data_IF_638137216658
#
_entry.id   IF_638137216658
#
_cell.length_a   1.000
_cell.length_b   1.000
_cell.length_c   1.000
_cell.angle_alpha   90.00
_cell.angle_beta   90.00
_cell.angle_gamma   90.00
#
_symmetry.space_group_name_H-M   'P 1'
#
loop_
_entity.id
_entity.type
_entity.pdbx_description
1 polymer ?
#
# COMPACT_ATOMS: atom_id res chain seq x y z
N UNK A 1 -4.60 -19.84 4.98
CA UNK A 1 -4.87 -19.32 5.43
C UNK A 1 -6.73 -19.05 5.29
N UNK A 2 -7.48 -19.20 6.10
CA UNK A 2 -8.72 -19.29 5.93
C UNK A 2 -9.42 -18.08 6.13
N UNK A 3 -9.74 -17.25 4.97
CA UNK A 3 -10.44 -16.43 4.45
C UNK A 3 -11.57 -15.91 5.12
N UNK A 4 -11.24 -15.11 6.11
CA UNK A 4 -12.97 -15.01 6.77
C UNK A 4 -14.03 -14.37 5.74
N UNK A 5 -15.21 -14.97 6.24
CA UNK A 5 -15.84 -14.26 5.25
C UNK A 5 -16.10 -12.59 5.27
N UNK A 6 -16.35 -12.11 4.25
CA UNK A 6 -16.67 -10.40 4.27
C UNK A 6 -17.74 -10.16 4.93
N UNK A 7 -17.47 -8.53 5.52
CA UNK A 7 -18.57 -8.05 6.59
C UNK A 7 -19.21 -7.53 6.04
N UNK A 8 -20.53 -8.71 5.45
CA UNK A 8 -21.90 -8.17 4.89
C UNK A 8 -22.77 -6.71 5.77
N UNK A 9 -22.32 -6.67 6.50
CA UNK A 9 -22.99 -5.34 7.26
C UNK A 9 -21.78 -3.59 6.49
N UNK A 10 -21.22 -4.12 6.79
CA UNK A 10 -20.11 -3.02 6.03
C UNK A 10 -20.00 -2.68 4.79
N UNK A 11 -20.38 -3.71 4.22
CA UNK A 11 -20.42 -3.72 2.41
C UNK A 11 -21.45 -3.10 2.18
N UNK A 12 -23.02 -3.20 3.08
CA UNK A 12 -24.01 -2.72 2.79
C UNK A 12 -23.84 -1.68 2.88
N UNK A 13 -22.97 -0.81 4.16
CA UNK A 13 -23.23 0.27 4.72
C UNK A 13 -22.13 1.67 3.46
N UNK A 14 -21.39 0.65 3.18
CA UNK A 14 -20.08 1.05 1.99
C UNK A 14 -20.97 1.06 0.72
N UNK A 15 -21.82 0.98 0.14
CA UNK A 15 -22.62 1.09 -0.50
C UNK A 15 -23.63 2.44 -0.70
N UNK A 16 -23.82 2.62 0.19
CA UNK A 16 -24.51 3.65 0.87
C UNK A 16 -23.69 5.26 0.16
N UNK A 17 -22.32 4.61 -0.06
CA UNK A 17 -21.76 6.15 -0.80
C UNK A 17 -22.06 6.19 -2.14
N UNK A 18 -22.81 5.38 -3.12
CA UNK A 18 -23.51 5.69 -4.14
C UNK A 18 -24.97 6.90 -4.17
N UNK A 19 -25.44 6.48 -3.14
CA UNK A 19 -27.04 7.53 -3.42
C UNK A 19 -26.39 8.60 -2.86
N UNK A 20 -25.15 8.56 -2.35
CA UNK A 20 -24.66 10.05 -1.38
C UNK A 20 -24.06 10.73 -1.93
N UNK A 21 -23.33 10.30 -2.86
CA UNK A 21 -22.03 10.89 -4.29
C UNK A 21 -23.09 11.34 -5.11
N UNK A 22 -23.75 10.89 -5.75
CA UNK A 22 -25.25 10.97 -7.02
C UNK A 22 -25.93 12.72 -6.42
N UNK A 23 -26.23 12.03 -4.98
CA UNK A 23 -27.29 13.09 -4.56
C UNK A 23 -26.41 14.46 -4.19
N UNK A 24 -25.23 14.29 -3.57
CA UNK A 24 -24.42 15.72 -3.71
C UNK A 24 -24.03 16.16 -4.98
N UNK A 25 -23.94 15.20 -6.46
CA UNK A 25 -23.49 16.32 -7.26
C UNK A 25 -24.43 17.07 -8.19
N UNK A 26 -25.82 17.03 -7.09
CA UNK A 26 -26.66 17.93 -7.60
C UNK A 26 -27.04 19.35 -6.76
N UNK A 27 -26.30 19.29 -5.86
CA UNK A 27 -25.99 20.04 -4.66
C UNK A 27 -25.04 21.68 -4.98
N UNK A 28 -26.11 22.70 -5.58
CA UNK A 28 -25.59 24.30 -5.77
C UNK A 28 -23.74 24.75 -4.89
N UNK A 29 -24.49 24.09 -3.07
CA UNK A 29 -23.51 24.37 -2.54
C UNK A 29 -21.75 24.21 -2.69
N UNK A 30 -22.03 23.25 -3.44
CA UNK A 30 -20.53 21.87 -3.76
C UNK A 30 -19.72 22.57 -5.10
N UNK A 31 -20.80 23.72 -5.45
CA UNK A 31 -19.26 24.72 -6.33
C UNK A 31 -18.52 25.47 -5.62
N UNK A 32 -18.41 25.40 -4.32
CA UNK A 32 -17.15 26.07 -3.89
C UNK A 32 -16.22 24.97 -2.55
N UNK A 33 -15.58 25.17 -2.68
CA UNK A 33 -14.39 24.61 -2.16
C UNK A 33 -14.46 24.15 -0.51
N UNK A 34 -14.90 25.39 0.01
CA UNK A 34 -15.11 25.33 1.23
C UNK A 34 -16.82 24.70 2.06
N UNK A 35 -17.56 24.46 0.36
CA UNK A 35 -18.84 23.71 1.04
C UNK A 35 -18.69 22.37 0.67
N UNK A 36 -17.41 21.89 -0.20
CA UNK A 36 -17.35 20.54 -0.72
C UNK A 36 -16.34 19.95 0.82
N UNK A 37 -15.69 20.99 1.69
CA UNK A 37 -14.78 20.24 2.94
C UNK A 37 -16.08 20.13 3.94
N UNK A 38 -16.84 21.19 4.17
CA UNK A 38 -18.06 20.85 5.12
C UNK A 38 -19.04 19.97 4.89
N UNK A 39 -19.32 19.48 3.81
CA UNK A 39 -20.64 18.70 3.72
C UNK A 39 -19.77 17.46 3.37
N UNK A 40 -18.43 17.12 3.27
CA UNK A 40 -17.79 16.02 3.35
C UNK A 40 -17.24 15.22 4.98
N UNK A 41 -17.07 16.14 5.72
CA UNK A 41 -16.82 16.41 6.94
C UNK A 41 -18.14 16.09 7.60
N UNK A 42 -19.19 16.43 7.55
CA UNK A 42 -21.03 16.76 7.97
C UNK A 42 -20.93 14.76 7.39
N UNK A 43 -20.91 14.22 6.32
CA UNK A 43 -21.23 12.66 5.87
C UNK A 43 -20.12 12.08 6.65
N UNK A 44 -18.46 12.61 7.06
CA UNK A 44 -17.96 11.14 7.37
C UNK A 44 -18.67 11.48 9.32
N UNK A 45 -19.02 12.71 9.67
CA UNK A 45 -19.38 12.56 10.69
C UNK A 45 -20.87 11.65 11.01
N UNK A 46 -21.62 11.63 10.15
CA UNK A 46 -22.76 10.93 10.24
C UNK A 46 -22.76 9.63 10.14
N UNK A 47 -21.86 9.19 8.98
CA UNK A 47 -21.34 7.99 8.78
C UNK A 47 -20.71 7.14 9.81
N UNK A 48 -19.61 7.65 10.92
CA UNK A 48 -18.91 7.71 12.21
C UNK A 48 -20.19 7.16 13.40
N UNK A 49 -21.07 8.26 13.48
CA UNK A 49 -22.28 7.93 14.27
C UNK A 49 -23.12 6.53 13.93
N UNK A 50 -23.92 6.23 12.51
CA UNK A 50 -24.19 4.97 12.57
C UNK A 50 -23.40 3.97 12.59
N UNK A 51 -21.94 4.03 11.95
CA UNK A 51 -21.17 2.81 12.05
C UNK A 51 -21.03 2.33 14.04
N UNK A 52 -21.07 3.83 14.57
CA UNK A 52 -21.12 3.47 15.96
C UNK A 52 -21.98 2.75 16.57
N UNK A 53 -23.20 3.24 16.15
CA UNK A 53 -24.87 3.01 16.77
C UNK A 53 -24.92 1.73 16.51
N UNK A 54 -24.45 1.05 15.05
CA UNK A 54 -24.88 -0.14 14.94
C UNK A 54 -23.60 -1.06 14.83
N UNK A 55 -22.64 -1.30 15.47
CA UNK A 55 -21.54 -1.90 15.58
C UNK A 55 -20.91 -1.68 17.46
N UNK A 56 -21.53 -1.19 17.48
CA UNK A 56 -21.05 -1.14 19.01
C UNK A 56 -20.48 -2.17 19.73
N UNK A 57 -20.82 -3.30 19.60
CA UNK A 57 -20.19 -4.66 20.51
C UNK A 57 -18.85 -5.13 19.61
N UNK A 58 -18.88 -4.74 18.40
CA UNK A 58 -17.53 -4.95 17.24
C UNK A 58 -16.08 -3.74 17.71
N UNK A 59 -17.01 -2.87 17.96
CA UNK A 59 -15.56 -1.32 18.11
C UNK A 59 -15.37 -1.34 19.29
N UNK A 60 -16.35 -1.81 20.39
CA UNK A 60 -15.70 -2.09 21.99
C UNK A 60 -14.50 -3.33 22.08
N UNK A 61 -14.53 -4.06 21.55
CA UNK A 61 -14.18 -5.67 21.49
C UNK A 61 -12.51 -5.21 20.39
N UNK A 62 -12.76 -4.22 19.10
CA UNK A 62 -11.29 -3.73 18.40
C UNK A 62 -12.41 -2.52 17.61
N UNK A 63 -11.52 -1.79 18.21
CA UNK A 63 -12.10 0.18 17.73
C UNK A 63 -11.24 0.21 16.18
N UNK A 64 -10.05 -0.48 15.97
CA UNK A 64 -10.08 -0.74 14.63
C UNK A 64 -11.05 -1.33 13.72
N UNK A 65 -12.15 -1.48 13.73
CA UNK A 65 -13.47 -2.05 13.48
C UNK A 65 -14.24 -0.49 12.55
N UNK A 66 -13.55 0.33 13.45
CA UNK A 66 -14.33 1.74 13.17
C UNK A 66 -13.95 2.03 11.82
N UNK A 67 -12.68 2.34 12.01
CA UNK A 67 -11.34 2.67 11.13
C UNK A 67 -11.38 1.77 9.32
N UNK A 68 -12.15 0.46 9.69
CA UNK A 68 -12.30 -0.19 8.54
C UNK A 68 -13.72 0.54 7.73
N UNK A 69 -14.47 0.14 8.66
CA UNK A 69 -16.02 0.55 8.01
C UNK A 69 -15.75 1.80 6.87
N UNK A 70 -15.13 3.22 8.10
CA UNK A 70 -15.85 4.20 7.72
C UNK A 70 -14.70 3.77 6.18
N UNK A 71 -13.01 3.23 6.10
CA UNK A 71 -12.27 3.33 5.16
C UNK A 71 -13.26 2.34 3.67
N UNK A 72 -14.11 1.32 3.95
CA UNK A 72 -14.31 0.59 3.12
C UNK A 72 -15.24 1.76 2.31
N UNK A 73 -16.47 2.89 2.95
CA UNK A 73 -16.94 3.52 2.44
C UNK A 73 -16.52 4.61 1.54
N UNK A 74 -15.28 5.29 2.14
CA UNK A 74 -14.41 6.07 1.19
C UNK A 74 -13.67 5.69 0.04
N UNK A 75 -13.45 4.38 -0.17
CA UNK A 75 -12.99 3.51 -1.12
C UNK A 75 -14.32 3.45 -2.41
N UNK A 76 -15.61 3.69 -1.89
CA UNK A 76 -16.11 2.87 -2.92
C UNK A 76 -16.40 4.33 -3.50
N UNK A 77 -16.56 5.49 -2.83
CA UNK A 77 -16.36 6.53 -3.16
C UNK A 77 -14.94 7.03 -4.23
N UNK A 78 -13.89 6.77 -3.69
CA UNK A 78 -12.97 6.28 -4.50
C UNK A 78 -12.67 5.97 -5.87
N UNK A 79 -13.61 4.57 -5.86
CA UNK A 79 -14.35 3.91 -6.99
C UNK A 79 -15.42 4.85 -8.31
N UNK A 80 -16.06 5.17 -7.53
CA UNK A 80 -16.31 6.07 -8.24
C UNK A 80 -15.86 7.43 -8.96
N UNK A 81 -14.94 8.05 -8.50
CA UNK A 81 -14.25 8.95 -8.85
C UNK A 81 -13.30 8.56 -10.03
N UNK A 82 -13.03 7.11 -9.84
CA UNK A 82 -12.00 6.65 -10.88
C UNK A 82 -12.74 5.81 -12.16
N UNK A 83 -14.10 5.68 -11.92
CA UNK A 83 -14.91 5.37 -12.87
C UNK A 83 -15.60 6.23 -13.63
N UNK A 84 -15.42 7.69 -12.81
CA UNK A 84 -16.24 8.69 -13.36
C UNK A 84 -15.06 9.22 -14.55
N UNK A 85 -13.61 9.35 -14.09
CA UNK A 85 -12.86 10.06 -14.80
C UNK A 85 -12.46 9.01 -15.37
N UNK A 86 -12.58 7.77 -15.75
CA UNK A 86 -12.51 6.73 -17.02
C UNK A 86 -13.75 7.03 -18.28
N UNK A 87 -15.40 7.69 -17.46
CA UNK A 87 -15.88 7.84 -18.34
C UNK A 87 -16.91 7.15 -18.18
N UNK A 88 -17.08 5.86 -17.73
CA UNK A 88 -17.54 4.68 -17.31
C UNK A 88 -18.86 4.81 -16.38
N UNK A 89 -19.40 5.87 -15.56
CA UNK A 89 -19.79 6.82 -14.68
C UNK A 89 -19.90 8.14 -15.02
N UNK A 90 -21.24 8.39 -14.73
CA UNK A 90 -21.25 9.73 -14.98
C UNK A 90 -22.16 11.04 -13.58
N UNK A 91 -21.85 11.69 -13.45
CA UNK A 91 -22.98 12.46 -12.46
C UNK A 91 -22.86 11.62 -10.54
N UNK A 92 -21.36 11.21 -10.54
CA UNK A 92 -21.36 11.45 -8.92
C UNK A 92 -20.31 11.90 -8.45
N UNK A 93 -19.37 11.93 -8.60
CA UNK A 93 -18.21 12.52 -8.28
C UNK A 93 -17.49 13.63 -8.85
N UNK A 94 -18.22 14.69 -9.71
CA UNK A 94 -17.85 15.51 -10.69
C UNK A 94 -17.51 16.83 -9.88
N UNK A 95 -18.18 17.29 -8.83
CA UNK A 95 -18.03 18.07 -7.76
C UNK A 95 -16.91 18.39 -7.41
N UNK A 96 -16.42 16.98 -6.53
CA UNK A 96 -15.55 17.02 -5.77
C UNK A 96 -14.02 16.65 -6.74
N UNK A 97 -13.83 16.10 -7.77
CA UNK A 97 -13.07 16.02 -8.50
C UNK A 97 -12.24 17.80 -9.43
N UNK A 98 -13.80 18.48 -9.52
CA UNK A 98 -13.47 19.99 -10.16
C UNK A 98 -13.08 20.48 -8.38
N UNK A 99 -14.02 20.66 -7.91
CA UNK A 99 -13.58 21.77 -6.51
C UNK A 99 -13.42 21.53 -5.52
N UNK A 100 -13.09 19.96 -5.12
CA UNK A 100 -12.25 19.56 -3.91
C UNK A 100 -10.73 19.01 -4.37
N UNK A 101 -10.38 17.77 -5.16
CA UNK A 101 -9.34 17.42 -5.50
C UNK A 101 -8.97 17.06 -6.83
N UNK A 102 -8.44 18.16 -7.29
CA UNK A 102 -8.54 18.32 -8.72
C UNK A 102 -6.93 16.78 -9.25
N UNK A 103 -6.24 16.98 -8.00
CA UNK A 103 -5.41 16.06 -8.08
C UNK A 103 -5.75 14.38 -8.69
N UNK A 104 -6.74 14.16 -8.14
CA UNK A 104 -7.51 12.79 -8.54
C UNK A 104 -8.31 12.67 -10.05
N UNK A 105 -7.86 13.89 -10.81
CA UNK A 105 -8.35 13.61 -12.34
C UNK A 105 -6.65 13.55 -12.93
N UNK A 106 -5.75 13.26 -12.68
CA UNK A 106 -4.40 12.72 -12.98
C UNK A 106 -4.52 11.09 -13.21
N UNK A 107 -3.98 10.58 -13.84
CA UNK A 107 -3.63 9.12 -14.45
C UNK A 107 -2.99 8.39 -13.06
N UNK A 108 -2.00 9.21 -12.38
CA UNK A 108 -1.60 8.41 -11.16
C UNK A 108 -2.90 8.63 -9.94
N UNK A 109 -3.69 9.54 -9.98
CA UNK A 109 -4.72 9.47 -8.81
C UNK A 109 -5.86 8.74 -9.50
N UNK A 110 -6.33 8.36 -10.41
CA UNK A 110 -7.24 7.48 -10.89
C UNK A 110 -6.96 6.03 -10.54
N UNK A 111 -5.65 5.70 -11.06
CA UNK A 111 -5.07 4.01 -10.43
C UNK A 111 -5.09 3.99 -8.74
N UNK A 112 -4.21 4.76 -8.02
CA UNK A 112 -5.15 5.32 -6.60
C UNK A 112 -6.28 4.65 -6.10
N UNK A 113 -7.16 5.30 -6.68
CA UNK A 113 -8.67 5.49 -6.21
C UNK A 113 -8.95 4.28 -7.12
N UNK A 114 -8.63 3.81 -8.00
CA UNK A 114 -8.94 1.87 -8.32
C UNK A 114 -8.37 0.94 -7.05
N UNK A 115 -7.31 1.36 -6.79
CA UNK A 115 -6.34 0.22 -5.84
C UNK A 115 -6.86 0.46 -4.69
N UNK A 116 -7.80 1.91 -4.26
CA UNK A 116 -8.61 2.04 -2.78
C UNK A 116 -9.77 1.46 -3.12
N UNK A 117 -10.65 1.40 -3.95
CA UNK A 117 -11.40 0.93 -4.15
C UNK A 117 -11.80 -0.75 -4.20
N UNK A 118 -10.62 -1.36 -5.00
CA UNK A 118 -10.72 -2.84 -5.21
C UNK A 118 -9.86 -3.14 -3.99
N UNK A 119 -8.30 -3.17 -4.38
CA UNK A 119 -7.85 -4.28 -3.03
C UNK A 119 -7.99 -3.47 -1.63
N UNK A 120 -7.85 -2.04 -1.78
CA UNK A 120 -7.99 -1.53 0.12
C UNK A 120 -9.35 -1.88 0.32
N UNK A 121 -10.25 -1.97 -0.14
CA UNK A 121 -12.13 -2.59 -0.18
C UNK A 121 -12.01 -3.59 0.56
N UNK A 122 -11.73 -4.49 -0.59
CA UNK A 122 -11.69 -5.84 0.00
C UNK A 122 -10.89 -6.38 1.44
N UNK A 123 -9.66 -5.34 1.50
CA UNK A 123 -9.06 -5.86 2.56
C UNK A 123 -9.89 -5.25 4.11
N UNK A 124 -10.74 -3.99 3.55
CA UNK A 124 -11.62 -3.66 4.83
C UNK A 124 -12.32 -4.81 5.35
N UNK A 125 -12.95 -4.92 4.01
CA UNK A 125 -14.11 -5.91 4.51
C UNK A 125 -13.58 -7.51 5.01
N UNK A 126 -12.66 -8.12 4.63
CA UNK A 126 -11.85 -8.99 5.29
C UNK A 126 -11.40 -8.70 6.83
N UNK A 127 -10.54 -8.04 6.83
CA UNK A 127 -10.01 -7.46 8.31
C UNK A 127 -11.32 -6.96 8.88
N UNK A 128 -12.64 -6.65 9.15
CA UNK A 128 -13.60 -6.38 9.62
C UNK A 128 -14.61 -7.46 9.81
N UNK A 129 -14.34 -8.22 8.83
CA UNK A 129 -14.79 -9.50 8.80
C UNK A 129 -14.44 -10.56 9.98
N UNK A 130 -12.63 -10.64 10.05
CA UNK A 130 -11.95 -11.07 11.31
C UNK A 130 -12.48 -10.56 12.17
N UNK A 131 -12.36 -9.00 12.30
CA UNK A 131 -12.72 -8.64 13.64
C UNK A 131 -14.42 -9.17 14.44
N UNK A 132 -15.41 -9.52 13.57
CA UNK A 132 -16.41 -9.50 13.75
C UNK A 132 -16.52 -11.19 14.38
N UNK A 133 -15.28 -12.45 13.60
CA UNK A 133 -15.26 -13.67 14.03
C UNK A 133 -14.40 -13.44 14.85
N UNK A 134 -13.91 -12.79 16.06
CA UNK A 134 -12.75 -12.73 16.52
C UNK A 134 -11.65 -13.55 16.29
N UNK A 135 -11.22 -13.47 14.86
CA UNK A 135 -10.51 -13.82 14.10
C UNK A 135 -9.11 -12.71 14.13
N UNK A 136 -7.33 -13.44 14.25
CA UNK A 136 -6.71 -12.69 13.52
C UNK A 136 -6.64 -11.99 12.21
N UNK A 137 -6.08 -10.60 12.25
CA UNK A 137 -6.17 -9.95 10.76
C UNK A 137 -4.49 -9.75 10.67
N UNK A 138 -3.90 -9.49 11.44
CA UNK A 138 -2.83 -8.91 11.67
C UNK A 138 -1.78 -8.88 10.23
N UNK A 139 -1.92 -10.20 9.66
CA UNK A 139 -1.09 -9.97 8.46
C UNK A 139 -1.54 -9.23 7.08
N UNK A 140 -2.61 -9.15 7.44
CA UNK A 140 -3.65 -8.45 6.23
C UNK A 140 -4.03 -6.82 6.90
N UNK A 141 -3.61 -6.43 7.91
CA UNK A 141 -3.64 -5.27 8.43
C UNK A 141 -1.90 -4.52 8.20
N UNK A 142 -0.85 -5.57 8.26
CA UNK A 142 0.49 -5.14 7.70
C UNK A 142 0.13 -4.81 6.38
N UNK A 143 0.11 -5.67 5.64
CA UNK A 143 0.20 -4.99 3.99
C UNK A 143 -0.63 -4.22 3.68
N UNK A 144 -1.75 -3.90 4.41
CA UNK A 144 -2.30 -2.69 4.10
C UNK A 144 -1.91 -1.84 4.60
N UNK A 145 -1.38 -1.60 5.69
CA UNK A 145 -0.34 -0.37 6.59
C UNK A 145 0.97 -0.14 5.48
N UNK A 146 1.48 -1.12 4.77
CA UNK A 146 2.50 -1.01 3.93
C UNK A 146 2.10 -0.24 2.68
N UNK A 147 0.77 -1.22 2.01
CA UNK A 147 0.10 0.02 0.39
C UNK A 147 -0.11 1.18 1.01
N UNK A 148 -0.66 1.71 2.14
CA UNK A 148 -1.67 2.79 2.41
C UNK A 148 -0.60 3.66 2.92
N UNK A 149 0.83 3.41 3.33
CA UNK A 149 1.87 4.52 3.44
C UNK A 149 2.39 4.71 2.44
N UNK A 150 3.02 3.87 1.43
CA UNK A 150 3.43 4.47 0.37
C UNK A 150 2.00 5.43 -0.60
N UNK A 151 1.10 5.01 -0.76
CA UNK A 151 0.21 5.69 -1.51
C UNK A 151 0.39 7.41 -1.04
N UNK A 152 0.35 7.54 0.62
CA UNK A 152 0.86 8.81 1.37
C UNK A 152 1.99 9.46 0.88
N UNK A 153 3.31 8.42 0.70
CA UNK A 153 4.57 8.89 0.57
C UNK A 153 4.72 9.43 -0.86
N UNK A 154 4.15 9.15 -1.77
CA UNK A 154 3.82 9.19 -3.43
C UNK A 154 2.48 10.85 -3.29
N UNK A 155 1.62 10.36 -3.34
CA UNK A 155 0.84 11.28 -3.56
C UNK A 155 0.99 12.30 -2.36
N UNK A 156 0.92 12.44 -1.85
CA UNK A 156 1.19 13.85 -0.86
C UNK A 156 2.58 14.59 -1.32
N UNK A 157 3.17 13.89 -1.66
CA UNK A 157 4.72 14.82 -1.91
C UNK A 157 4.42 15.21 -3.21
N UNK A 158 3.92 14.26 -4.39
CA UNK A 158 3.93 14.36 -5.26
C UNK A 158 2.63 15.90 -5.57
N UNK A 159 1.57 15.69 -5.04
CA UNK A 159 0.83 17.07 -5.18
C UNK A 159 1.17 18.16 -4.63
N UNK A 160 2.21 18.35 -3.52
CA UNK A 160 2.77 19.68 -3.61
C UNK A 160 4.06 20.03 -4.24
N UNK A 161 4.60 18.76 -5.26
CA UNK A 161 6.14 18.99 -6.05
C UNK A 161 5.48 19.03 -7.38
N UNK A 162 4.18 18.62 -7.98
CA UNK A 162 3.58 18.58 -8.54
C UNK A 162 3.29 19.79 -9.83
N UNK A 163 3.13 19.58 -10.71
CA UNK A 163 2.15 20.86 -11.52
C UNK A 163 0.77 21.39 -11.26
N UNK A 164 0.31 20.72 -9.82
CA UNK A 164 -1.07 21.40 -8.95
C UNK A 164 -0.21 22.16 -7.87
N UNK A 165 0.76 22.29 -7.68
CA UNK A 165 1.68 22.35 -6.43
C UNK A 165 1.28 24.30 -5.85
N UNK A 166 1.02 24.85 -6.75
CA UNK A 166 0.48 26.36 -6.64
C UNK A 166 -1.26 26.12 -6.57
N UNK A 167 -2.08 24.96 -6.44
CA UNK A 167 -3.44 24.72 -6.11
C UNK A 167 -3.88 24.12 -5.12
N UNK A 168 -2.99 24.79 -3.79
CA UNK A 168 -2.90 23.40 -3.07
C UNK A 168 -4.66 24.15 -2.45
N UNK A 169 -6.03 23.36 -2.22
CA UNK A 169 -7.40 23.54 -1.65
C UNK A 169 -7.26 23.36 -0.27
N UNK A 170 -8.30 23.87 0.11
CA UNK A 170 -8.69 23.81 1.58
C UNK A 170 -9.07 21.92 2.02
N UNK A 171 -8.99 21.41 0.89
CA UNK A 171 -9.52 19.91 0.87
C UNK A 171 -8.26 19.23 1.23
N UNK A 172 -7.33 19.82 1.12
CA UNK A 172 -6.02 19.31 1.25
C UNK A 172 -5.74 18.88 2.42
N UNK A 173 -6.17 19.60 3.47
CA UNK A 173 -5.98 19.67 4.71
C UNK A 173 -6.96 18.13 5.42
N UNK A 174 -7.71 17.61 4.48
CA UNK A 174 -8.38 16.69 4.79
C UNK A 174 -7.51 15.28 4.71
N UNK A 175 -6.69 15.64 4.18
CA UNK A 175 -5.54 14.46 4.20
C UNK A 175 -4.70 14.46 5.83
N UNK A 176 -4.93 15.24 6.71
CA UNK A 176 -4.18 15.34 8.10
C UNK A 176 -5.08 14.10 9.19
N UNK A 177 -6.54 13.76 9.25
CA UNK A 177 -6.90 13.02 9.36
C UNK A 177 -6.31 11.76 8.49
N UNK A 178 -6.82 11.34 7.21
CA UNK A 178 -6.24 10.60 6.81
C UNK A 178 -4.34 10.04 6.95
N UNK A 179 -3.46 10.63 7.15
CA UNK A 179 -2.69 10.70 7.63
C UNK A 179 -2.68 10.04 9.61
N UNK A 180 -2.73 10.58 9.65
CA UNK A 180 -3.19 10.69 11.72
C UNK A 180 -3.86 9.41 12.18
N UNK A 181 -4.97 8.80 11.74
CA UNK A 181 -5.93 7.51 11.50
C UNK A 181 -5.69 6.35 11.32
N UNK A 182 -4.48 6.22 10.39
CA UNK A 182 -4.18 5.32 9.92
C UNK A 182 -2.52 4.98 10.61
N UNK A 183 -1.94 6.07 11.07
CA UNK A 183 -0.94 6.18 11.68
C UNK A 183 -1.02 5.02 13.45
N UNK A 184 -1.98 5.75 13.45
CA UNK A 184 -2.60 5.03 14.84
C UNK A 184 -2.83 4.09 14.44
N UNK A 185 -4.08 3.63 13.47
CA UNK A 185 -4.55 1.91 13.09
C UNK A 185 -3.33 1.31 12.95
N UNK A 186 -1.89 1.91 12.63
CA UNK A 186 -0.72 0.83 12.15
C UNK A 186 -0.04 0.34 13.43
N UNK A 187 0.28 1.12 14.42
CA UNK A 187 1.03 1.39 15.60
C UNK A 187 -0.18 0.16 15.99
N UNK A 188 -1.31 0.51 16.14
CA UNK A 188 -2.89 -0.67 17.18
C UNK A 188 -1.99 -2.43 16.08
N UNK A 189 -2.11 -2.23 14.99
CA UNK A 189 -1.94 -3.41 13.95
C UNK A 189 -0.53 -4.06 14.81
N UNK A 190 0.97 -3.47 14.58
CA UNK A 190 2.11 -3.94 15.32
C UNK A 190 2.01 -4.17 16.52
N UNK A 191 1.31 -3.89 17.28
CA UNK A 191 1.38 -3.89 18.89
C UNK A 191 0.65 -5.71 18.98
N UNK A 192 -0.28 -6.09 17.73
CA UNK A 192 -0.96 -7.09 18.02
C UNK A 192 0.38 -8.21 18.15
N UNK A 193 -0.43 -9.58 19.27
CA UNK A 193 0.78 -10.42 19.09
C UNK A 193 0.93 -11.30 17.33
N UNK A 194 1.96 -11.67 17.25
CA UNK A 194 2.30 -12.82 16.31
C UNK A 194 1.65 -13.74 15.86
N UNK A 195 1.38 -14.61 15.32
CA UNK A 195 0.86 -16.24 15.29
C UNK A 195 1.93 -16.94 16.13
N UNK A 196 1.22 -17.69 17.26
CA UNK A 196 2.22 -18.56 17.62
C UNK A 196 2.31 -19.62 16.68
N UNK A 197 3.52 -19.89 16.29
CA UNK A 197 4.66 -20.41 15.52
C UNK A 197 4.66 -21.54 15.96
N UNK A 198 3.50 -23.50 15.93
CA UNK A 198 3.77 -24.72 15.80
C UNK A 198 4.94 -24.78 15.77
N UNK A 199 6.36 -24.21 15.76
CA UNK A 199 7.50 -24.62 15.45
C UNK A 199 8.20 -25.43 16.58
N UNK A 200 8.70 -26.68 16.83
CA UNK A 200 9.57 -26.99 18.13
C UNK A 200 10.55 -26.45 17.98
N UNK A 201 11.54 -25.96 19.02
CA UNK A 201 12.82 -25.63 19.16
C UNK A 201 13.94 -26.55 17.95
N UNK A 202 13.66 -27.49 18.25
CA UNK A 202 14.55 -28.74 17.39
C UNK A 202 14.24 -27.88 15.47
N UNK A 203 13.24 -28.29 15.43
CA UNK A 203 13.03 -27.60 13.94
C UNK A 203 13.56 -26.72 13.17
N UNK A 204 13.58 -25.56 14.16
CA UNK A 204 13.95 -24.06 14.23
C UNK A 204 15.60 -24.02 14.11
N UNK A 205 16.19 -25.09 14.82
CA UNK A 205 17.65 -24.98 14.79
C UNK A 205 18.57 -25.95 13.60
N UNK A 206 17.73 -27.38 13.30
CA UNK A 206 17.50 -27.95 12.41
C UNK A 206 17.96 -26.70 10.81
N UNK A 207 16.95 -25.85 10.78
CA UNK A 207 16.44 -25.36 9.26
C UNK A 207 17.70 -24.00 9.40
N UNK A 208 18.12 -23.62 11.17
CA UNK A 208 19.40 -22.53 10.90
C UNK A 208 20.17 -22.89 10.69
N UNK A 209 20.84 -24.41 11.01
CA UNK A 209 22.10 -24.93 10.21
C UNK A 209 22.28 -24.82 8.69
N UNK A 210 21.04 -24.54 8.01
CA UNK A 210 21.22 -24.84 6.68
C UNK A 210 21.74 -23.72 6.20
N UNK A 211 22.91 -24.24 5.27
CA UNK A 211 23.44 -23.23 4.27
C UNK A 211 22.89 -22.35 2.99
N UNK A 212 23.34 -21.29 2.48
CA UNK A 212 22.26 -20.92 1.71
C UNK A 212 22.02 -21.71 0.38
N UNK A 213 23.02 -22.28 -0.24
CA UNK A 213 22.73 -23.08 -1.03
C UNK A 213 21.91 -24.62 -0.45
N UNK A 214 21.90 -24.79 0.45
CA UNK A 214 20.22 -26.29 0.88
C UNK A 214 19.56 -25.66 0.94
N UNK A 215 19.17 -23.99 0.65
CA UNK A 215 17.74 -23.52 0.55
C UNK A 215 17.39 -22.71 -0.41
N UNK A 216 17.49 -23.32 -1.78
CA UNK A 216 17.02 -22.74 -2.79
C UNK A 216 16.29 -21.60 -3.30
N UNK A 217 15.06 -21.31 -2.55
CA UNK A 217 14.42 -20.58 -2.51
C UNK A 217 14.84 -19.53 -2.01
N UNK A 218 15.83 -19.48 -0.98
CA UNK A 218 15.74 -18.35 -0.38
C UNK A 218 17.51 -17.26 -0.88
N UNK A 219 18.28 -18.72 -2.16
CA UNK A 219 19.00 -18.34 -2.82
C UNK A 219 18.67 -17.37 -4.15
N UNK A 220 17.38 -18.19 -4.51
CA UNK A 220 16.67 -17.27 -5.61
C UNK A 220 16.15 -16.23 -5.41
N UNK A 221 15.88 -15.79 -4.15
CA UNK A 221 14.95 -14.26 -3.87
C UNK A 221 16.60 -13.68 -3.04
N UNK A 222 17.47 -13.83 -2.91
CA UNK A 222 18.78 -12.97 -2.59
C UNK A 222 18.78 -12.61 -3.76
N UNK A 223 19.01 -13.82 -4.88
CA UNK A 223 19.72 -12.96 -6.26
C UNK A 223 18.51 -12.25 -6.89
N UNK A 224 17.47 -12.32 -6.36
CA UNK A 224 16.21 -11.71 -7.17
C UNK A 224 16.32 -10.05 -5.92
N UNK A 225 16.48 -10.05 -5.19
CA UNK A 225 16.83 -8.57 -4.40
C UNK A 225 18.06 -8.19 -4.66
N UNK A 226 19.00 -8.84 -5.45
CA UNK A 226 19.78 -8.03 -5.68
C UNK A 226 19.76 -6.79 -6.97
N UNK A 227 19.11 -8.17 -7.77
CA UNK A 227 18.84 -7.56 -9.13
C UNK A 227 17.60 -6.39 -8.80
N UNK A 228 16.69 -6.54 -8.39
CA UNK A 228 15.78 -5.87 -7.80
C UNK A 228 16.16 -4.51 -7.01
N UNK A 229 17.33 -4.61 -6.14
CA UNK A 229 18.05 -3.54 -5.64
C UNK A 229 19.19 -2.41 -6.71
N UNK A 230 20.00 -2.95 -7.68
CA UNK A 230 20.03 -2.50 -8.76
C UNK A 230 19.39 -1.99 -9.47
N UNK A 231 18.49 -2.42 -10.35
CA UNK A 231 17.39 -1.72 -11.02
C UNK A 231 16.50 -0.64 -10.07
N UNK A 232 15.94 -0.80 -8.53
CA UNK A 232 15.72 0.53 -7.89
C UNK A 232 16.99 1.66 -7.76
N UNK A 233 17.84 1.32 -7.73
CA UNK A 233 19.20 2.30 -7.71
C UNK A 233 19.42 3.01 -9.16
N UNK A 234 19.41 2.07 -9.79
CA UNK A 234 19.44 3.04 -11.40
C UNK A 234 17.99 3.18 -11.68
N UNK A 235 16.62 3.59 -11.34
CA UNK A 235 15.71 4.05 -11.73
C UNK A 235 15.74 5.64 -10.68
N UNK A 236 16.08 5.25 -9.18
CA UNK A 236 16.43 6.17 -8.50
C UNK A 236 17.81 7.46 -9.07
N UNK A 237 18.72 6.55 -9.96
CA UNK A 237 19.63 7.85 -10.50
C UNK A 237 19.04 8.44 -11.84
N UNK A 238 18.37 7.68 -12.51
CA UNK A 238 17.42 8.64 -13.58
C UNK A 238 16.39 9.52 -13.39
N UNK A 239 16.09 9.68 -12.18
CA UNK A 239 15.27 10.42 -12.20
C UNK A 239 16.17 11.81 -10.93
N UNK A 240 17.36 11.56 -10.37
CA UNK A 240 18.27 12.66 -10.16
C UNK A 240 19.02 13.32 -11.64
N UNK A 241 18.55 13.00 -12.58
CA UNK A 241 19.60 13.32 -13.47
C UNK A 241 20.60 12.91 -14.28
N UNK A 242 21.13 11.89 -13.65
CA UNK A 242 22.39 10.95 -14.06
C UNK A 242 22.87 11.49 -15.78
N UNK A 243 24.06 11.72 -15.76
CA UNK A 243 24.41 11.45 -16.88
C UNK A 243 24.52 10.92 -18.15
N UNK A 244 24.40 9.51 -17.89
CA UNK A 244 24.96 8.47 -18.27
C UNK A 244 23.75 7.90 -19.76
N UNK A 245 24.22 7.85 -20.74
CA UNK A 245 23.67 7.31 -21.82
C UNK A 245 22.75 6.17 -21.52
N UNK A 246 22.99 5.05 -20.58
CA UNK A 246 22.03 4.14 -20.52
C UNK A 246 20.62 5.10 -19.66
N UNK A 247 21.04 6.16 -18.89
CA UNK A 247 19.73 6.70 -17.77
C UNK A 247 19.29 7.64 -18.86
N UNK A 248 19.78 8.09 -20.06
CA UNK A 248 19.21 9.07 -21.17
C UNK A 248 17.81 8.00 -21.30
N UNK A 249 18.74 7.01 -22.20
CA UNK A 249 17.79 6.23 -23.12
C UNK A 249 16.91 5.79 -22.27
N UNK A 250 16.81 5.22 -21.49
CA UNK A 250 15.73 4.72 -20.49
C UNK A 250 14.80 5.74 -19.97
N UNK A 251 15.29 7.16 -19.45
CA UNK A 251 14.06 7.82 -19.64
C UNK A 251 13.34 8.18 -20.92
N UNK A 252 14.03 8.13 -22.10
CA UNK A 252 13.05 8.44 -23.39
C UNK A 252 12.66 7.81 -23.73
N UNK A 253 13.22 6.28 -23.81
CA UNK A 253 12.62 5.28 -24.91
C UNK A 253 11.53 4.62 -24.08
N UNK A 254 11.88 3.64 -22.68
CA UNK A 254 11.38 3.00 -21.67
C UNK A 254 10.14 3.69 -21.09
N UNK A 255 10.81 4.39 -19.96
CA UNK A 255 10.07 5.20 -19.02
C UNK A 255 10.01 6.83 -19.33
N UNK A 256 9.07 7.76 -20.49
CA UNK A 256 8.79 8.79 -20.32
C UNK A 256 8.11 8.84 -18.97
N UNK A 257 7.36 8.28 -18.41
CA UNK A 257 6.60 8.94 -17.19
C UNK A 257 7.48 9.61 -15.98
N UNK A 258 8.76 9.45 -16.21
CA UNK A 258 9.48 9.47 -14.86
C UNK A 258 9.23 11.18 -15.26
N UNK A 259 9.52 11.66 -16.09
CA UNK A 259 9.61 13.29 -17.04
C UNK A 259 8.23 13.73 -16.76
N UNK A 260 7.11 13.02 -16.33
CA UNK A 260 5.86 13.71 -16.61
C UNK A 260 5.91 15.08 -15.46
N UNK A 261 4.97 16.05 -14.95
CA UNK A 261 5.38 17.18 -14.63
C UNK A 261 4.49 17.06 -13.07
N UNK A 262 3.44 16.33 -12.92
CA UNK A 262 2.73 16.03 -12.21
C UNK A 262 3.58 15.40 -10.76
N UNK A 263 5.09 15.05 -11.39
CA UNK A 263 5.74 14.11 -10.45
C UNK A 263 5.99 13.22 -9.65
N UNK A 264 4.73 12.67 -9.74
CA UNK A 264 4.02 11.08 -8.62
C UNK A 264 5.36 10.11 -9.27
N UNK A 265 5.88 9.79 -10.31
CA UNK A 265 6.70 8.90 -10.73
C UNK A 265 8.09 9.37 -10.29
N UNK A 266 8.41 10.61 -10.37
CA UNK A 266 9.52 10.95 -9.56
C UNK A 266 9.50 11.13 -8.43
N UNK A 267 8.77 10.96 -7.61
CA UNK A 267 8.78 10.77 -6.09
C UNK A 267 8.68 9.49 -5.92
N UNK A 268 7.96 8.83 -6.73
CA UNK A 268 8.16 7.07 -6.33
C UNK A 268 9.94 6.29 -6.51
N UNK A 269 10.05 6.65 -7.61
CA UNK A 269 11.35 6.41 -7.70
C UNK A 269 12.39 6.84 -6.41
N UNK A 270 12.00 8.06 -5.98
CA UNK A 270 13.17 8.77 -4.73
C UNK A 270 12.59 7.83 -3.46
N UNK A 271 11.30 7.48 -3.55
CA UNK A 271 10.61 6.36 -2.39
C UNK A 271 11.56 5.22 -2.18
N UNK A 272 11.39 4.74 -3.37
CA UNK A 272 12.00 3.27 -3.38
C UNK A 272 13.79 3.39 -3.29
N UNK A 273 14.21 4.20 -4.07
CA UNK A 273 15.65 4.39 -3.53
C UNK A 273 15.92 4.98 -2.04
N UNK A 274 15.39 5.62 -1.41
CA UNK A 274 15.22 5.59 -0.03
C UNK A 274 15.05 4.85 0.59
N UNK A 275 13.85 3.90 0.37
CA UNK A 275 13.03 3.20 1.90
C UNK A 275 13.32 1.71 1.06
N UNK A 276 12.88 1.35 -0.32
CA UNK A 276 13.21 -0.17 -0.97
C UNK A 276 14.40 -0.85 -0.95
N UNK A 277 15.13 0.04 -1.89
CA UNK A 277 16.58 -0.34 -1.63
C UNK A 277 17.40 -0.39 -0.30
N UNK A 278 17.23 0.12 0.84
CA UNK A 278 17.90 -0.43 1.88
C UNK A 278 16.77 -1.84 2.68
N UNK A 279 16.16 -1.98 1.98
CA UNK A 279 15.18 -2.94 2.31
C UNK A 279 15.39 -4.29 1.84
N UNK A 280 15.74 -3.97 0.36
CA UNK A 280 16.64 -5.33 -0.28
C UNK A 280 17.99 -5.75 0.63
N UNK A 281 18.55 -4.52 0.42
CA UNK A 281 20.17 -5.37 1.65
C UNK A 281 19.61 -5.82 2.81
N UNK A 282 18.69 -5.43 3.85
CA UNK A 282 18.35 -5.86 4.88
C UNK A 282 17.83 -7.11 4.63
N UNK A 283 16.87 -7.18 3.71
CA UNK A 283 16.31 -8.56 3.72
C UNK A 283 16.81 -9.74 2.67
N UNK A 284 17.87 -9.18 1.87
CA UNK A 284 18.84 -10.17 1.91
C UNK A 284 19.84 -10.63 2.88
N UNK A 285 20.00 -9.83 3.84
CA UNK A 285 21.22 -10.09 4.66
C UNK A 285 19.94 -11.04 5.54
N UNK A 286 18.66 -10.70 5.78
CA UNK A 286 17.92 -11.72 6.68
C UNK A 286 17.50 -12.96 6.03
N UNK A 287 17.55 -13.39 5.04
CA UNK A 287 17.58 -14.70 4.57
C UNK A 287 19.09 -14.86 4.50
N UNK A 288 19.97 -14.83 4.76
CA UNK A 288 21.38 -15.11 4.76
C UNK A 288 21.82 -15.85 5.99
N UNK A 289 21.58 -14.88 6.95
CA UNK A 289 21.46 -15.04 8.64
C UNK A 289 19.97 -15.19 8.84
N UNK A 290 20.62 -16.77 9.94
CA UNK A 290 18.88 -16.62 10.89
C UNK A 290 18.83 -15.71 12.21
N UNK A 291 17.65 -15.96 12.82
CA UNK A 291 17.20 -15.39 13.79
C UNK A 291 16.27 -14.18 13.38
N UNK A 292 16.33 -13.67 12.20
CA UNK A 292 16.02 -12.45 11.89
C UNK A 292 14.67 -12.13 11.72
N UNK A 293 13.63 -12.53 13.06
CA UNK A 293 12.35 -12.26 13.49
C UNK A 293 11.49 -11.07 12.93
N UNK A 294 12.15 -10.22 12.63
CA UNK A 294 10.95 -8.81 12.10
C UNK A 294 11.30 -9.15 10.75
N UNK A 295 11.59 -10.28 9.84
CA UNK A 295 11.85 -9.89 8.38
C UNK A 295 10.41 -10.55 7.70
N UNK A 296 9.45 -11.39 8.63
CA UNK A 296 8.43 -11.86 7.74
C UNK A 296 6.83 -10.55 8.36
N UNK A 297 7.43 -9.43 9.11
CA UNK A 297 6.24 -8.95 9.22
C UNK A 297 6.61 -7.45 8.19
N UNK A 298 7.82 -7.24 7.91
CA UNK A 298 8.24 -6.18 6.97
C UNK A 298 8.03 -6.52 5.70
N UNK A 299 8.32 -7.52 5.38
CA UNK A 299 8.18 -8.70 4.01
C UNK A 299 6.75 -8.11 3.98
N UNK A 300 6.25 -7.92 4.52
CA UNK A 300 4.21 -7.93 4.52
C UNK A 300 3.72 -6.78 4.34
N UNK A 301 4.69 -5.67 4.52
CA UNK A 301 4.86 -4.14 4.57
C UNK A 301 5.37 -3.67 3.33
N UNK A 302 6.52 -4.03 2.60
CA UNK A 302 6.63 -3.95 1.62
C UNK A 302 6.02 -4.90 0.59
N UNK A 303 5.58 -6.09 0.98
CA UNK A 303 4.46 -6.43 -0.22
C UNK A 303 3.76 -5.80 -0.43
N UNK A 304 2.87 -5.08 0.06
CA UNK A 304 1.70 -4.23 0.24
C UNK A 304 2.35 -2.84 -0.50
N UNK A 305 3.31 -2.26 -0.21
CA UNK A 305 3.73 -1.06 -0.49
C UNK A 305 4.03 -0.98 -1.94
N UNK A 306 5.12 -2.21 -2.34
CA UNK A 306 5.47 -2.43 -3.88
C UNK A 306 3.84 -2.41 -4.41
N UNK A 307 3.38 -3.63 -3.81
CA UNK A 307 1.66 -4.00 -5.05
C UNK A 307 1.19 -2.43 -5.11
N UNK A 308 0.83 -1.50 -4.43
CA UNK A 308 0.19 -0.46 -5.00
C UNK A 308 1.04 0.66 -5.33
N UNK A 309 2.10 0.51 -5.26
CA UNK A 309 2.87 1.43 -5.87
C UNK A 309 3.46 1.00 -7.73
N UNK A 310 3.67 -0.36 -7.48
CA UNK A 310 3.81 -0.66 -9.08
C UNK A 310 2.21 -0.52 -9.90
N UNK A 311 1.37 -1.07 -8.98
CA UNK A 311 0.07 -0.63 -10.22
C UNK A 311 0.06 0.69 -10.32
N UNK A 312 -0.25 1.35 -9.42
CA UNK A 312 -0.01 3.23 -9.91
C UNK A 312 0.85 3.71 -10.92
N UNK A 313 1.65 3.23 -10.79
CA UNK A 313 2.90 3.33 -11.71
C UNK A 313 2.98 2.71 -13.07
N UNK A 314 2.28 1.01 -13.19
CA UNK A 314 2.28 0.85 -14.30
C UNK A 314 0.65 1.53 -14.83
N UNK A 315 -0.08 1.68 -14.41
CA UNK A 315 -1.24 2.14 -14.37
C UNK A 315 -1.36 3.59 -15.65
N UNK A 316 -0.52 4.03 -14.65
CA UNK A 316 -0.33 5.54 -14.66
C UNK A 316 0.65 5.89 -16.14
N UNK A 317 1.37 5.15 -16.26
CA UNK A 317 2.52 5.08 -17.09
C UNK A 317 2.26 4.94 -18.52
N UNK A 318 0.47 4.30 -18.82
CA UNK A 318 -0.14 3.98 -20.11
C UNK A 318 -1.55 4.79 -20.24
N UNK A 319 -1.69 5.11 -19.31
CA UNK A 319 -2.83 6.11 -18.93
C UNK A 319 -3.40 7.01 -19.93
N UNK A 320 -4.38 6.60 -20.79
CA UNK A 320 -4.89 8.27 -21.84
C UNK A 320 -4.72 9.05 -21.05
N UNK A 321 -5.06 9.61 -19.47
CA UNK A 321 -5.03 10.61 -19.42
C UNK A 321 -3.33 11.42 -19.08
N UNK A 322 -2.32 10.46 -19.12
CA UNK A 322 -1.23 10.97 -19.29
C UNK A 322 -0.95 11.25 -20.51
N UNK A 323 -0.25 12.64 -20.69
CA UNK A 323 0.13 13.11 -22.31
C UNK A 323 1.69 12.14 -23.03
N UNK A 324 0.97 11.93 -23.94
CA UNK A 324 1.28 11.01 -25.22
C UNK A 324 2.69 10.48 -25.40
N UNK A 325 3.56 12.31 -25.39
CA UNK A 325 4.92 12.42 -25.05
C UNK A 325 5.81 11.87 -23.75
N UNK A 326 4.74 11.68 -22.30
CA UNK A 326 5.24 10.85 -21.31
C UNK A 326 4.85 9.41 -20.93
N UNK A 327 3.77 8.98 -22.37
CA UNK A 327 3.45 7.62 -22.44
C UNK A 327 4.43 6.40 -22.44
N UNK A 328 4.22 5.37 -22.02
CA UNK A 328 5.02 3.79 -22.26
C UNK A 328 5.00 3.96 -24.01
N UNK A 329 5.85 4.04 -25.02
CA UNK A 329 6.23 3.81 -26.53
C UNK A 329 5.76 2.50 -26.64
N UNK A 330 4.68 1.99 -27.56
CA UNK A 330 3.77 0.63 -27.88
C UNK A 330 4.87 -0.10 -28.14
N UNK A 331 6.23 0.02 -28.75
CA UNK A 331 7.59 -0.56 -28.97
C UNK A 331 8.06 -1.79 -28.08
N UNK A 332 8.29 -0.68 -26.53
CA UNK A 332 8.90 -1.11 -24.97
C UNK A 332 7.68 -1.44 -24.42
N UNK A 333 6.08 -1.53 -24.38
CA UNK A 333 5.25 -2.25 -23.73
C UNK A 333 5.54 -3.45 -23.21
N UNK A 334 5.71 -4.51 -23.81
CA UNK A 334 6.18 -5.35 -23.43
C UNK A 334 7.54 -5.89 -22.19
N UNK A 335 8.45 -4.86 -22.60
CA UNK A 335 9.44 -5.07 -21.76
C UNK A 335 9.11 -4.49 -20.52
N UNK A 336 8.80 -3.07 -20.28
CA UNK A 336 8.42 -2.20 -19.32
C UNK A 336 7.13 -3.31 -18.24
N UNK A 337 6.17 -3.86 -18.94
CA UNK A 337 5.06 -4.55 -18.37
C UNK A 337 5.90 -5.82 -17.36
N UNK A 338 6.50 -6.45 -18.27
CA UNK A 338 7.64 -7.80 -17.88
C UNK A 338 8.05 -7.07 -16.12
N UNK A 339 8.97 -6.26 -16.84
CA UNK A 339 10.17 -5.89 -15.78
C UNK A 339 9.61 -5.22 -14.41
N UNK A 340 8.14 -4.56 -14.48
CA UNK A 340 7.12 -3.84 -13.24
C UNK A 340 7.00 -5.00 -12.74
N UNK A 341 6.27 -6.08 -13.78
CA UNK A 341 5.36 -7.32 -12.93
C UNK A 341 6.21 -7.81 -12.01
N UNK A 342 7.53 -8.56 -12.19
CA UNK A 342 8.54 -9.22 -11.51
C UNK A 342 9.03 -8.38 -10.56
N UNK A 343 9.28 -7.33 -10.83
CA UNK A 343 9.59 -6.59 -9.47
C UNK A 343 8.38 -6.10 -8.83
N UNK A 344 6.58 -6.17 -9.14
CA UNK A 344 6.00 -6.40 -7.92
C UNK A 344 5.83 -7.68 -7.40
N UNK A 345 6.04 -8.79 -8.23
CA UNK A 345 5.84 -10.47 -7.80
C UNK A 345 6.92 -10.26 -6.21
N UNK A 346 8.23 -9.59 -6.51
CA UNK A 346 9.06 -10.39 -5.54
C UNK A 346 8.70 -10.20 -4.31
N UNK A 347 8.48 -9.16 -3.45
CA UNK A 347 8.22 -8.77 -2.57
C UNK A 347 7.56 -9.72 -2.36
N UNK A 348 6.28 -9.86 -2.70
CA UNK A 348 5.14 -10.87 -2.31
C UNK A 348 5.49 -12.61 -2.01
N UNK A 349 6.11 -12.77 -3.09
CA UNK A 349 7.08 -13.86 -2.92
C UNK A 349 8.11 -14.34 -1.70
N UNK A 350 8.62 -13.07 -1.22
CA UNK A 350 9.31 -12.92 0.04
C UNK A 350 8.57 -13.10 1.24
N UNK A 351 7.43 -12.35 1.52
CA UNK A 351 6.27 -11.85 2.08
C UNK A 351 5.55 -13.61 2.48
N UNK A 352 5.11 -14.45 1.25
CA UNK A 352 4.77 -16.15 1.06
C UNK A 352 5.85 -16.59 1.59
N UNK A 353 7.26 -16.49 1.52
CA UNK A 353 8.50 -17.33 1.97
C UNK A 353 8.62 -17.16 3.16
N UNK A 354 8.25 -16.14 4.14
CA UNK A 354 8.59 -15.67 5.24
C UNK A 354 7.01 -16.42 6.32
N UNK A 355 6.11 -16.43 5.31
CA UNK A 355 4.62 -16.71 6.34
C UNK A 355 4.71 -18.33 6.22
N UNK A 356 4.94 -18.90 5.04
CA UNK A 356 4.91 -20.25 5.04
C UNK A 356 6.05 -21.31 5.43
N UNK A 357 7.22 -20.66 5.98
CA UNK A 357 7.91 -21.89 6.74
C UNK A 357 8.77 -20.66 7.54
N UNK A 358 7.82 -19.89 8.47
CA UNK A 358 8.94 -19.02 9.61
C UNK A 358 10.00 -19.89 10.63
N UNK A 359 10.42 -20.79 10.37
CA UNK A 359 11.27 -21.31 11.09
C UNK A 359 12.44 -20.93 11.53
N UNK A 360 13.41 -20.62 10.21
CA UNK A 360 14.64 -19.70 10.25
C UNK A 360 14.36 -18.48 11.08
N UNK A 361 13.42 -17.63 10.85
CA UNK A 361 13.54 -16.31 11.06
C UNK A 361 13.51 -16.18 12.67
N UNK A 362 13.05 -17.36 13.68
CA UNK A 362 12.57 -17.68 14.61
C UNK A 362 13.43 -17.05 15.63
N UNK A 363 14.04 -16.14 16.38
CA UNK A 363 14.87 -15.89 18.15
C UNK A 363 15.16 -17.53 18.52
N UNK A 364 16.45 -17.86 18.75
CA UNK A 364 17.04 -19.31 19.67
C UNK A 364 15.90 -18.95 20.51
N UNK A 365 15.78 -19.75 21.19
CA UNK A 365 15.23 -19.72 22.66
C UNK A 365 16.56 -19.27 23.78
N UNK A 366 16.76 -18.56 24.59
CA UNK A 366 17.42 -18.12 25.64
C UNK A 366 18.41 -19.36 25.59
N UNK A 367 19.76 -19.83 25.69
CA UNK A 367 20.25 -20.77 26.02
C UNK A 367 20.16 -21.07 27.62
N UNK A 368 19.86 -22.50 28.46
CA UNK A 368 20.07 -22.56 29.63
C UNK A 368 21.03 -21.94 30.48
N UNK A 369 21.24 -21.63 31.37
CA UNK A 369 22.40 -20.61 32.16
C UNK A 369 22.90 -21.68 32.50
N UNK A 370 24.57 -21.14 32.02
CA UNK A 370 25.57 -21.78 32.36
C UNK A 370 25.22 -22.57 33.61
N UNK A 371 25.49 -24.10 33.95
CA UNK A 371 25.62 -24.48 35.37
C UNK A 371 27.28 -24.10 35.82
N UNK A 372 27.11 -23.15 36.85
CA UNK A 372 28.47 -22.72 36.91
C UNK A 372 28.82 -23.80 37.61
N UNK A 373 29.80 -25.08 37.48
CA UNK A 373 30.75 -25.64 38.34
C UNK A 373 31.19 -25.33 39.35
N UNK A 374 30.42 -25.26 40.56
CA UNK A 374 31.33 -25.63 41.87
C UNK A 374 32.63 -26.09 42.01
N UNK A 375 33.63 -26.19 41.79
CA UNK A 375 34.50 -26.69 42.03
C UNK A 375 34.46 -27.11 43.77
N UNK A 376 34.67 -28.01 44.14
CA UNK A 376 35.24 -28.49 45.42
C UNK A 376 36.57 -28.40 45.49
#
# INVERSE_FOLDING_TARGET
MDIPPLAGKIAVLSLGALPVSYALNHVSALSHPLGVVLMSALILGLLFVAIYSLSRGEICYDPLYAVFAVFAFTSVVDLLIALQEDGYAVGFMEFYTKEGDPYLRTAHGVFICYWDGTVHYLLYLAMAGAIRRRKRYRNLGLYWLGSFIMSILVFLPGNILGKYSSEIRPSFFLAIPYVLVPCWAGMRVFSQSQAPTCCTPNVAQEEQRKGLLQRPIDLALVIYLALAGFFTLFRGLVVLDCPTDACFVYIYQYEPYLRDPVAYPKVQMLVYMFYVLPFCGLAAYALIFPGCSWLPDWALVFAGAIGQAQFSHMGASMHLRTPFTYRVPDDTWACFFVCNLLYALGPHLLAYRCLRWPAFFLRPPPGAPAHHKKQH
#
